data_IF_881192667444
#
_entry.id   IF_881192667444
#
_cell.length_a   1.000
_cell.length_b   1.000
_cell.length_c   1.000
_cell.angle_alpha   90.00
_cell.angle_beta   90.00
_cell.angle_gamma   90.00
#
_symmetry.space_group_name_H-M   'P 1'
#
loop_
_entity.id
_entity.type
_entity.pdbx_description
1 polymer ?
#
# COMPACT_ATOMS: atom_id res chain seq x y z
N UNK A 1 33.26 -16.84 4.11
CA UNK A 1 32.18 -17.70 4.95
C UNK A 1 30.93 -16.53 4.80
N UNK A 2 30.34 -16.32 3.89
CA UNK A 2 28.86 -15.57 3.60
C UNK A 2 28.29 -15.32 4.56
N UNK A 3 27.75 -14.46 5.81
CA UNK A 3 26.52 -14.62 6.53
C UNK A 3 25.39 -14.70 6.22
N UNK A 4 24.77 -15.59 6.72
CA UNK A 4 23.25 -15.61 6.45
C UNK A 4 22.39 -14.61 6.86
N UNK A 5 21.64 -14.11 6.88
CA UNK A 5 20.98 -12.88 7.29
C UNK A 5 19.70 -13.68 8.79
N UNK A 6 20.30 -12.44 9.57
CA UNK A 6 19.63 -13.38 10.80
C UNK A 6 18.22 -13.44 10.86
N UNK A 7 17.60 -14.12 11.87
CA UNK A 7 16.22 -14.64 11.26
C UNK A 7 15.30 -13.57 11.79
N UNK A 8 15.83 -12.82 12.76
CA UNK A 8 15.21 -11.97 13.43
C UNK A 8 15.11 -10.59 12.53
N UNK A 9 16.20 -9.80 11.74
CA UNK A 9 16.49 -9.36 10.63
C UNK A 9 14.77 -9.61 9.40
N UNK A 10 15.00 -11.04 9.17
CA UNK A 10 13.59 -11.69 8.15
C UNK A 10 12.17 -11.36 8.50
N UNK A 11 12.28 -11.26 9.81
CA UNK A 11 10.99 -11.71 10.27
C UNK A 11 10.39 -10.16 9.92
N UNK A 12 11.17 -9.09 10.71
CA UNK A 12 10.86 -7.61 10.68
C UNK A 12 10.35 -7.14 9.39
N UNK A 13 11.32 -7.24 8.41
CA UNK A 13 11.31 -7.02 6.89
C UNK A 13 9.85 -7.72 6.31
N UNK A 14 9.88 -8.76 6.54
CA UNK A 14 8.27 -9.36 6.19
C UNK A 14 7.15 -9.10 6.55
N UNK A 15 7.33 -8.51 7.83
CA UNK A 15 6.31 -7.67 8.80
C UNK A 15 6.19 -6.34 8.47
N UNK A 16 7.54 -5.26 7.65
CA UNK A 16 7.32 -4.22 6.50
C UNK A 16 6.33 -4.62 5.56
N UNK A 17 6.79 -5.68 4.86
CA UNK A 17 5.64 -6.00 3.51
C UNK A 17 4.39 -6.28 3.98
N UNK A 18 4.19 -6.87 4.98
CA UNK A 18 2.44 -7.31 5.23
C UNK A 18 2.24 -5.62 5.48
N UNK A 19 2.54 -5.05 6.52
CA UNK A 19 2.22 -3.90 6.73
C UNK A 19 1.67 -2.75 5.46
N UNK A 20 2.66 -2.91 4.43
CA UNK A 20 2.53 -1.98 3.00
C UNK A 20 1.55 -2.46 2.25
N UNK A 21 1.22 -3.87 2.58
CA UNK A 21 -0.16 -4.65 1.72
C UNK A 21 -1.00 -4.23 2.18
N UNK A 22 -1.33 -4.39 3.34
CA UNK A 22 -2.21 -4.34 4.09
C UNK A 22 -2.94 -2.31 3.99
N UNK A 23 -2.35 -1.79 4.14
CA UNK A 23 -1.88 0.16 4.40
C UNK A 23 -1.56 0.58 5.65
N UNK A 24 -1.23 -0.37 6.20
CA UNK A 24 -1.10 0.30 7.82
C UNK A 24 0.13 1.06 7.57
N UNK A 25 0.34 2.49 7.13
CA UNK A 25 1.32 2.97 7.01
C UNK A 25 2.30 3.05 8.41
N UNK A 26 1.26 3.04 9.45
CA UNK A 26 1.91 3.55 10.94
C UNK A 26 2.79 2.21 11.17
N UNK A 27 2.07 1.22 11.54
CA UNK A 27 2.65 -0.24 11.49
C UNK A 27 3.50 -0.61 10.63
N UNK A 28 3.86 -0.13 9.67
CA UNK A 28 5.37 -0.19 8.56
C UNK A 28 6.17 0.71 9.40
N UNK A 29 6.09 1.85 9.56
CA UNK A 29 7.02 2.60 10.17
C UNK A 29 7.61 2.35 11.26
N UNK A 30 6.74 2.02 12.23
CA UNK A 30 7.28 1.13 13.52
C UNK A 30 8.16 0.14 13.38
N UNK A 31 7.76 -0.83 12.27
CA UNK A 31 8.83 -1.72 12.47
C UNK A 31 9.86 -1.27 11.30
N UNK A 32 10.10 -0.50 11.37
CA UNK A 32 11.18 0.08 10.05
C UNK A 32 12.09 1.04 11.30
N UNK A 33 11.98 1.50 12.54
CA UNK A 33 12.52 2.21 13.60
C UNK A 33 12.77 0.83 14.27
N UNK A 34 12.59 -0.47 14.58
CA UNK A 34 12.95 -1.86 14.99
C UNK A 34 14.11 -2.16 13.90
N UNK A 35 13.36 -2.42 13.21
CA UNK A 35 14.43 -2.47 12.51
C UNK A 35 16.09 -1.78 12.27
N UNK A 36 15.99 -0.64 12.30
CA UNK A 36 17.10 0.23 12.49
C UNK A 36 17.94 0.04 13.56
N UNK A 37 17.39 0.05 14.53
CA UNK A 37 17.87 -0.27 16.38
C UNK A 37 18.39 -1.40 15.96
N UNK A 38 17.85 -2.61 15.93
CA UNK A 38 18.79 -3.81 15.31
C UNK A 38 19.53 -3.98 14.97
N UNK A 39 19.89 -3.20 13.62
CA UNK A 39 20.94 -2.93 12.76
C UNK A 39 21.97 -2.26 13.24
N UNK A 40 21.46 -1.34 14.57
CA UNK A 40 22.87 -0.26 15.17
C UNK A 40 23.01 -1.38 16.33
N UNK A 41 22.51 -1.59 17.04
CA UNK A 41 22.44 -3.32 18.14
C UNK A 41 23.52 -3.95 17.51
N UNK A 42 23.28 -5.06 16.61
CA UNK A 42 23.36 -5.93 16.31
C UNK A 42 25.03 -6.20 15.61
N UNK A 43 24.44 -5.34 14.53
CA UNK A 43 26.17 -5.03 13.63
C UNK A 43 25.30 -5.77 12.22
N UNK A 44 25.62 -5.43 11.36
CA UNK A 44 25.64 -5.39 9.73
C UNK A 44 26.93 -6.52 9.24
N UNK A 45 27.23 -7.54 8.85
CA UNK A 45 28.25 -7.86 7.85
C UNK A 45 28.07 -7.61 7.00
N UNK A 46 29.34 -7.35 5.38
CA UNK A 46 28.91 -6.74 4.39
C UNK A 46 28.09 -7.80 3.60
N UNK A 47 27.59 -8.93 3.44
CA UNK A 47 26.79 -9.96 2.55
C UNK A 47 25.67 -9.95 3.50
N UNK A 48 25.28 -9.79 4.87
CA UNK A 48 23.84 -9.21 5.05
C UNK A 48 23.15 -8.17 4.43
N UNK A 49 24.37 -6.98 4.62
CA UNK A 49 23.74 -5.56 3.99
C UNK A 49 23.67 -5.39 2.80
N UNK A 50 24.37 -6.26 1.96
CA UNK A 50 23.91 -6.41 0.55
C UNK A 50 22.90 -7.03 0.52
N UNK A 51 22.45 -8.38 0.86
CA UNK A 51 20.73 -8.69 1.08
C UNK A 51 20.08 -7.52 1.52
N UNK A 52 20.11 -6.87 2.22
CA UNK A 52 19.03 -5.92 3.18
C UNK A 52 18.72 -4.85 1.96
N UNK A 53 19.96 -4.33 1.25
CA UNK A 53 20.13 -3.11 0.89
C UNK A 53 18.88 -3.79 -0.66
N UNK A 54 18.73 -5.06 -1.18
CA UNK A 54 17.95 -5.56 -2.47
C UNK A 54 16.56 -5.47 -1.31
N UNK A 55 16.29 -5.82 -0.03
CA UNK A 55 14.83 -6.00 0.18
C UNK A 55 14.58 -4.42 0.07
N UNK A 56 15.55 -3.86 0.78
CA UNK A 56 15.08 -2.78 1.18
C UNK A 56 14.26 -1.73 0.27
N UNK A 57 15.21 -2.25 -1.31
CA UNK A 57 14.70 -1.35 -2.56
C UNK A 57 13.05 -1.82 -2.88
N UNK A 58 13.07 -3.21 -2.81
CA UNK A 58 12.01 -4.33 -2.93
C UNK A 58 10.71 -3.33 -2.35
N UNK A 59 10.93 -3.45 -0.49
CA UNK A 59 9.90 -2.76 0.14
C UNK A 59 9.50 -0.99 -0.12
N UNK A 60 10.96 -0.36 -1.02
CA UNK A 60 10.36 0.74 -1.15
C UNK A 60 9.37 1.02 -2.77
N UNK A 61 9.91 -0.17 -3.57
CA UNK A 61 9.23 -0.24 -4.99
C UNK A 61 7.70 -0.38 -4.51
N UNK A 62 7.46 -1.53 -3.96
CA UNK A 62 5.98 -1.95 -3.17
C UNK A 62 5.59 -0.46 -2.35
N UNK A 63 5.71 0.22 -1.62
CA UNK A 63 5.29 1.13 -0.78
C UNK A 63 4.55 2.28 -2.18
N UNK A 64 5.63 2.76 -3.26
CA UNK A 64 5.12 3.83 -4.13
C UNK A 64 4.41 3.19 -5.12
N UNK A 65 4.36 1.74 -5.34
CA UNK A 65 3.13 0.80 -5.84
C UNK A 65 1.59 1.17 -5.05
N UNK A 66 1.79 0.78 -4.21
CA UNK A 66 0.79 1.25 -3.10
C UNK A 66 0.02 2.26 -2.90
N UNK A 67 1.15 3.13 -2.83
CA UNK A 67 0.42 4.71 -2.81
C UNK A 67 -0.08 5.47 -3.95
N UNK A 68 0.36 5.01 -5.21
CA UNK A 68 -0.27 5.27 -6.37
C UNK A 68 -1.61 4.24 -6.43
N UNK A 69 -1.77 3.81 -6.04
CA UNK A 69 -2.67 2.65 -6.39
C UNK A 69 -3.88 3.01 -5.51
N UNK A 70 -4.00 3.81 -4.19
CA UNK A 70 -4.75 4.44 -3.16
C UNK A 70 -4.83 5.79 -3.49
N UNK A 71 -4.29 6.54 -4.18
CA UNK A 71 -4.60 7.86 -4.44
C UNK A 71 -5.45 7.17 -6.07
N UNK A 72 -5.08 7.08 -6.82
CA UNK A 72 -6.08 6.17 -8.19
C UNK A 72 -7.64 5.83 -7.45
N UNK A 73 -7.84 4.97 -6.38
CA UNK A 73 -8.45 4.79 -5.93
C UNK A 73 -9.48 5.99 -4.84
N UNK A 74 -8.66 7.24 -4.48
CA UNK A 74 -9.44 8.12 -3.98
C UNK A 74 -9.89 8.79 -5.25
N UNK A 75 -9.25 8.84 -5.97
CA UNK A 75 -9.83 9.64 -7.70
C UNK A 75 -10.93 9.16 -7.87
N UNK A 76 -10.95 7.83 -8.08
CA UNK A 76 -12.31 7.23 -8.85
C UNK A 76 -13.44 7.52 -7.46
N UNK A 77 -13.51 7.12 -6.02
CA UNK A 77 -14.24 8.01 -5.35
C UNK A 77 -14.68 9.21 -5.68
N UNK A 78 -14.00 10.04 -5.78
CA UNK A 78 -14.13 11.68 -5.78
C UNK A 78 -15.28 11.57 -7.03
N UNK A 79 -14.74 10.89 -8.08
CA UNK A 79 -15.66 10.82 -9.71
C UNK A 79 -16.62 10.30 -9.28
N UNK A 80 -17.03 9.18 -8.24
CA UNK A 80 -18.47 8.84 -8.14
C UNK A 80 -19.45 9.73 -7.13
N UNK A 81 -18.49 10.23 -6.37
CA UNK A 81 -19.67 11.31 -5.80
C UNK A 81 -20.23 12.72 -6.27
N UNK A 82 -18.98 12.85 -6.91
CA UNK A 82 -19.27 14.24 -8.26
C UNK A 82 -20.55 13.63 -9.07
N UNK A 83 -20.53 12.43 -9.78
CA UNK A 83 -21.54 12.47 -11.16
C UNK A 83 -23.03 12.04 -10.06
N UNK A 84 -22.89 11.51 -8.43
CA UNK A 84 -23.65 11.27 -7.81
C UNK A 84 -24.72 12.61 -7.35
N UNK A 85 -23.54 13.27 -7.23
CA UNK A 85 -23.79 14.95 -7.01
C UNK A 85 -25.10 15.07 -8.46
N UNK A 86 -24.30 14.94 -9.36
CA UNK A 86 -24.36 15.71 -10.83
C UNK A 86 -26.48 15.03 -11.15
N UNK A 87 -26.57 13.76 -10.58
CA UNK A 87 -27.53 13.24 -10.82
C UNK A 87 -28.83 13.46 -9.75
N UNK A 88 -28.20 14.44 -8.81
CA UNK A 88 -29.18 14.69 -7.67
C UNK A 88 -29.78 16.36 -8.04
N UNK A 89 -28.48 17.13 -8.57
CA UNK A 89 -28.90 17.65 -9.58
C UNK A 89 -30.01 18.07 -10.88
N UNK A 90 -30.03 17.13 -11.65
CA UNK A 90 -31.07 16.71 -12.71
C UNK A 90 -32.35 16.05 -12.31
N UNK A 91 -32.63 15.51 -11.00
CA UNK A 91 -33.95 15.13 -10.25
C UNK A 91 -34.63 16.37 -9.53
N UNK A 92 -33.95 17.38 -9.68
CA UNK A 92 -34.77 18.34 -9.02
C UNK A 92 -35.78 19.38 -9.94
N UNK A 93 -36.06 18.18 -10.93
CA UNK A 93 -37.13 18.79 -11.82
C UNK A 93 -38.32 18.05 -11.68
N UNK A 94 -38.72 17.25 -10.37
CA UNK A 94 -40.02 16.10 -9.66
C UNK A 94 -40.23 15.40 -10.59
N UNK A 95 -39.55 14.51 -11.51
CA UNK A 95 -39.99 13.34 -12.05
C UNK A 95 -39.32 12.04 -11.88
N UNK A 96 -40.06 10.96 -11.19
CA UNK A 96 -39.55 9.97 -10.69
C UNK A 96 -39.27 8.98 -11.78
N UNK A 97 -37.66 9.16 -12.62
CA UNK A 97 -37.51 7.91 -13.16
C UNK A 97 -36.48 6.46 -12.14
N UNK A 98 -36.73 6.06 -12.52
CA UNK A 98 -35.76 4.59 -11.62
C UNK A 98 -34.96 4.34 -12.77
N UNK A 99 -33.95 5.07 -13.03
CA UNK A 99 -33.03 4.08 -14.11
C UNK A 99 -31.93 3.61 -12.94
N UNK A 100 -32.44 2.25 -13.27
CA UNK A 100 -31.23 1.11 -12.30
C UNK A 100 -29.84 1.22 -13.47
N UNK A 101 -29.30 1.82 -12.35
CA UNK A 101 -27.53 1.89 -12.99
C UNK A 101 -26.96 0.52 -12.93
N UNK A 102 -27.31 -0.16 -14.28
CA UNK A 102 -25.94 -1.27 -14.15
C UNK A 102 -25.09 -0.61 -14.03
N UNK A 103 -24.17 -1.06 -13.37
CA UNK A 103 -22.49 -0.54 -13.16
C UNK A 103 -22.35 -1.72 -13.84
N UNK A 104 -21.32 -1.92 -15.42
CA UNK A 104 -21.04 -2.46 -15.60
C UNK A 104 -19.67 -2.67 -14.53
N UNK A 105 -19.28 -3.91 -13.95
CA UNK A 105 -18.48 -3.90 -13.61
C UNK A 105 -17.20 -4.70 -14.63
N UNK A 106 -16.13 -3.70 -14.68
CA UNK A 106 -14.89 -4.52 -16.00
C UNK A 106 -14.42 -5.77 -15.04
N UNK A 107 -14.63 -7.05 -15.75
CA UNK A 107 -14.25 -7.97 -15.10
C UNK A 107 -12.99 -8.46 -15.57
N UNK A 108 -11.71 -8.48 -15.00
CA UNK A 108 -10.35 -8.33 -15.45
C UNK A 108 -10.39 -9.87 -15.99
N UNK A 109 -10.12 -10.48 -16.81
CA UNK A 109 -9.28 -11.89 -16.86
C UNK A 109 -7.64 -11.48 -16.87
#
# INVERSE_FOLDING_TARGET
MGGAMKPKHREILRGIEQAIISGDAAQALARIETLAHRFERDGLDADSKAQIEQILQHLRRLAEDSARGTQRAIDQIRDIVKNARSLQTYDQAGQRHNTPTSAVLAQRF
#
